data_IF_723147022632
#
_entry.id   IF_723147022632
#
_cell.length_a   1.000
_cell.length_b   1.000
_cell.length_c   1.000
_cell.angle_alpha   90.00
_cell.angle_beta   90.00
_cell.angle_gamma   90.00
#
_symmetry.space_group_name_H-M   'P 1'
#
loop_
_entity.id
_entity.type
_entity.pdbx_description
1 polymer ?
#
# COMPACT_ATOMS: atom_id res chain seq x y z
N UNK A 1 41.10 -29.06 21.05
CA UNK A 1 40.77 -29.65 20.05
C UNK A 1 39.67 -30.69 20.20
N UNK A 2 38.23 -29.98 19.55
CA UNK A 2 37.39 -30.73 19.95
C UNK A 2 36.53 -30.95 18.60
N UNK A 3 35.98 -31.53 18.01
CA UNK A 3 35.92 -32.07 16.15
C UNK A 3 34.09 -31.82 16.63
N UNK A 4 33.49 -30.60 16.38
CA UNK A 4 31.75 -30.44 15.96
C UNK A 4 31.92 -31.03 15.11
N UNK A 5 31.56 -32.12 14.70
CA UNK A 5 30.78 -32.68 13.40
C UNK A 5 29.26 -32.15 13.11
N UNK A 6 29.65 -31.88 11.89
CA UNK A 6 28.74 -31.32 11.12
C UNK A 6 27.15 -32.69 10.81
N UNK A 7 26.28 -32.20 11.21
CA UNK A 7 25.38 -32.82 11.32
C UNK A 7 23.70 -31.57 11.14
N UNK A 8 24.00 -30.54 10.31
CA UNK A 8 22.71 -29.56 10.30
C UNK A 8 22.97 -29.95 9.00
N UNK A 9 22.73 -30.26 7.89
CA UNK A 9 22.84 -30.03 6.68
C UNK A 9 21.17 -30.48 5.46
N UNK A 10 20.23 -31.15 6.10
CA UNK A 10 19.17 -30.81 5.67
C UNK A 10 17.88 -30.01 6.02
N UNK A 11 18.23 -29.24 6.55
CA UNK A 11 17.31 -27.94 6.72
C UNK A 11 17.46 -26.55 6.06
N UNK A 12 18.61 -26.41 5.93
CA UNK A 12 18.71 -25.30 5.04
C UNK A 12 17.96 -25.29 3.44
N UNK A 13 17.46 -26.50 2.93
CA UNK A 13 16.99 -26.88 1.53
C UNK A 13 15.80 -27.06 1.22
N UNK A 14 15.22 -26.66 2.54
CA UNK A 14 13.35 -26.59 2.83
C UNK A 14 13.45 -24.84 2.93
N UNK A 15 13.72 -24.11 3.38
CA UNK A 15 13.64 -22.67 3.14
C UNK A 15 13.70 -21.98 1.73
N UNK A 16 14.83 -22.42 1.04
CA UNK A 16 14.68 -21.82 -0.62
C UNK A 16 13.65 -22.77 -1.36
N UNK A 17 12.85 -23.42 -1.08
CA UNK A 17 12.08 -23.62 -2.02
C UNK A 17 10.57 -23.09 -1.64
N UNK A 18 10.53 -22.19 -0.11
CA UNK A 18 9.57 -22.01 -0.04
C UNK A 18 9.88 -20.42 -0.41
N UNK A 19 10.90 -20.03 -0.82
CA UNK A 19 10.91 -18.82 -1.47
C UNK A 19 10.42 -18.88 -3.11
N UNK A 20 11.28 -19.56 -3.81
CA UNK A 20 10.31 -20.36 -5.32
C UNK A 20 8.75 -20.81 -5.08
N UNK A 21 8.14 -20.37 -4.41
CA UNK A 21 6.70 -21.21 -3.93
C UNK A 21 5.85 -19.87 -3.64
N UNK A 22 5.92 -18.75 -3.96
CA UNK A 22 5.39 -17.76 -3.52
C UNK A 22 4.99 -17.48 -5.07
N UNK A 23 4.44 -18.12 -5.95
CA UNK A 23 3.69 -17.95 -7.14
C UNK A 23 2.63 -17.30 -7.25
N UNK A 24 2.65 -16.05 -6.61
CA UNK A 24 1.61 -14.86 -6.92
C UNK A 24 2.13 -14.49 -8.13
N UNK A 25 1.17 -14.01 -9.04
CA UNK A 25 0.82 -13.91 -10.56
C UNK A 25 2.28 -12.38 -10.47
N UNK A 26 2.51 -12.02 -11.42
CA UNK A 26 3.21 -11.16 -12.07
C UNK A 26 3.04 -9.77 -11.29
N UNK A 27 3.30 -8.93 -10.66
CA UNK A 27 2.97 -7.42 -10.73
C UNK A 27 3.59 -7.13 -11.76
N UNK A 28 3.40 -5.62 -12.13
CA UNK A 28 3.65 -4.78 -12.71
C UNK A 28 5.04 -4.44 -12.52
N UNK A 29 6.51 -4.60 -13.39
CA UNK A 29 7.78 -4.26 -12.93
C UNK A 29 7.61 -2.75 -12.75
N UNK A 30 6.80 -1.88 -13.46
CA UNK A 30 6.91 -0.15 -13.08
C UNK A 30 6.48 0.14 -11.30
N UNK A 31 5.54 -0.68 -11.13
CA UNK A 31 4.11 -0.64 -9.51
C UNK A 31 5.73 -1.23 -8.80
N UNK A 32 6.21 -2.73 -9.29
CA UNK A 32 7.25 -2.85 -8.26
C UNK A 32 8.53 -2.47 -8.08
N UNK A 33 8.59 -1.68 -8.96
CA UNK A 33 10.21 -0.82 -8.87
C UNK A 33 9.86 0.46 -7.73
N UNK A 34 8.73 1.18 -7.89
CA UNK A 34 8.16 2.15 -7.05
C UNK A 34 8.25 1.90 -5.48
N UNK A 35 7.05 0.52 -5.49
CA UNK A 35 7.07 -0.03 -4.12
C UNK A 35 8.54 -0.24 -3.35
N UNK A 36 9.47 -0.90 -4.50
CA UNK A 36 10.92 -0.93 -3.72
C UNK A 36 11.31 0.52 -3.27
N UNK A 37 11.65 1.30 -4.26
CA UNK A 37 12.25 2.61 -3.70
C UNK A 37 11.82 2.88 -2.86
N UNK A 38 10.10 3.17 -2.40
CA UNK A 38 9.52 3.66 -1.37
C UNK A 38 9.97 2.97 -0.34
N UNK A 39 10.43 1.56 0.22
CA UNK A 39 10.72 0.91 0.88
C UNK A 39 12.07 1.74 1.56
N UNK A 40 12.65 0.95 0.38
CA UNK A 40 13.89 1.78 0.62
C UNK A 40 14.34 3.35 0.83
N UNK A 41 13.35 4.21 0.94
CA UNK A 41 13.31 6.14 1.50
C UNK A 41 12.49 5.62 2.78
N UNK A 42 11.66 4.84 3.00
CA UNK A 42 11.43 4.52 4.54
C UNK A 42 12.70 4.32 5.67
N UNK A 43 13.41 2.99 5.09
CA UNK A 43 14.68 2.89 5.62
C UNK A 43 15.71 3.92 6.02
N UNK A 44 16.08 4.48 5.00
CA UNK A 44 16.91 5.40 5.17
C UNK A 44 16.40 6.20 6.15
N UNK A 45 15.06 6.93 5.97
CA UNK A 45 14.45 7.75 6.91
C UNK A 45 14.76 6.86 8.62
N UNK A 46 14.52 6.15 8.62
CA UNK A 46 14.36 5.17 9.95
C UNK A 46 15.60 5.78 10.75
N UNK A 47 16.47 5.10 9.22
CA UNK A 47 18.25 5.19 9.88
C UNK A 47 18.45 6.49 10.32
N UNK A 48 18.60 7.47 9.76
CA UNK A 48 18.18 8.79 9.55
C UNK A 48 17.64 9.37 11.30
N UNK A 49 17.18 8.33 12.05
CA UNK A 49 16.46 9.05 13.60
C UNK A 49 15.13 9.87 13.17
N UNK A 50 14.86 9.38 12.25
CA UNK A 50 13.52 10.61 11.78
C UNK A 50 12.19 9.61 11.68
N UNK A 51 12.08 8.74 12.70
CA UNK A 51 10.85 7.79 13.27
C UNK A 51 9.54 8.21 12.72
N UNK A 52 9.43 9.74 13.39
CA UNK A 52 8.17 10.07 12.94
C UNK A 52 7.53 10.34 11.42
N UNK A 53 8.75 10.66 10.19
CA UNK A 53 8.89 10.46 8.86
C UNK A 53 8.56 9.35 8.44
N UNK A 54 9.25 8.95 9.12
CA UNK A 54 9.46 6.83 8.48
C UNK A 54 7.79 6.31 8.94
N UNK A 55 7.33 6.37 9.58
CA UNK A 55 6.01 6.36 10.07
C UNK A 55 5.10 7.06 9.00
N UNK A 56 5.34 8.54 8.73
CA UNK A 56 4.29 8.95 7.81
C UNK A 56 4.31 8.31 6.24
N UNK A 57 5.92 8.13 6.09
CA UNK A 57 5.98 7.42 4.92
C UNK A 57 5.14 6.37 4.93
N UNK A 58 5.39 5.15 5.90
CA UNK A 58 4.80 3.95 5.48
C UNK A 58 3.36 4.12 5.66
N UNK A 59 2.82 4.83 5.70
CA UNK A 59 1.32 4.88 5.62
C UNK A 59 0.97 5.52 4.70
N UNK A 60 1.74 6.26 3.72
CA UNK A 60 1.33 6.62 2.40
C UNK A 60 1.24 5.41 1.58
N UNK A 61 2.90 5.09 2.11
CA UNK A 61 3.16 2.93 1.65
C UNK A 61 1.84 2.29 1.04
N UNK A 62 0.61 2.34 2.20
CA UNK A 62 -0.28 1.62 2.46
C UNK A 62 -1.06 2.08 2.03
N UNK A 63 -1.81 3.47 1.88
CA UNK A 63 -2.93 4.30 0.70
C UNK A 63 -2.62 3.96 -0.76
N UNK A 64 -0.89 3.67 -0.82
CA UNK A 64 -0.88 3.14 -2.67
C UNK A 64 -0.89 2.36 -3.00
N UNK A 65 -0.29 0.82 -2.33
CA UNK A 65 -1.00 0.12 -2.33
C UNK A 65 -2.22 -0.25 -2.17
N UNK A 66 -3.32 0.25 -1.50
CA UNK A 66 -4.92 0.18 -1.28
C UNK A 66 -5.31 0.93 -3.18
N UNK A 67 -4.39 1.93 -3.46
CA UNK A 67 -4.70 2.52 -4.71
C UNK A 67 -4.47 1.72 -5.96
N UNK A 68 -3.48 0.82 -6.01
CA UNK A 68 -2.98 -0.14 -6.99
C UNK A 68 -3.58 -1.47 -6.83
N UNK A 69 -4.35 -1.58 -5.87
CA UNK A 69 -5.52 -2.82 -5.60
C UNK A 69 -6.37 -2.32 -6.33
N UNK A 70 -7.03 -1.26 -6.02
CA UNK A 70 -8.23 -0.64 -6.90
C UNK A 70 -8.27 -0.40 -8.34
N UNK A 71 -6.82 0.13 -8.30
CA UNK A 71 -6.81 -0.09 -10.00
C UNK A 71 -6.35 -1.06 -10.83
N UNK A 72 -6.45 -2.35 -10.24
CA UNK A 72 -5.98 -3.87 -10.40
C UNK A 72 -4.96 -4.21 -11.06
N UNK A 73 -3.90 -3.34 -10.46
CA UNK A 73 -2.14 -3.57 -10.99
C UNK A 73 -1.94 -4.11 -9.96
N UNK A 74 -2.32 -4.51 -8.74
CA UNK A 74 -1.95 -5.52 -7.71
C UNK A 74 -3.30 -6.44 -7.02
N UNK A 75 -2.88 -7.54 -7.08
CA UNK A 75 -4.46 -8.94 -6.73
C UNK A 75 -4.39 -8.30 -5.19
N UNK A 76 -6.02 -8.79 -5.10
CA UNK A 76 -6.67 -8.72 -3.77
C UNK A 76 -5.40 -8.99 -2.43
N UNK A 77 -5.29 -10.02 -2.90
CA UNK A 77 -4.16 -11.11 -1.60
C UNK A 77 -2.76 -10.45 -1.92
N UNK A 78 -2.52 -10.16 -2.51
CA UNK A 78 -0.80 -9.72 -2.21
C UNK A 78 -1.29 -8.03 -1.34
N UNK A 79 -2.15 -7.42 -1.98
CA UNK A 79 -2.17 -6.20 -1.67
C UNK A 79 -2.45 -6.38 0.05
N UNK A 80 -2.89 -7.43 0.44
CA UNK A 80 -3.62 -7.65 1.83
C UNK A 80 -2.21 -8.17 2.67
N UNK A 81 -1.38 -9.16 2.19
CA UNK A 81 -0.29 -9.32 2.73
C UNK A 81 0.91 -8.56 2.52
N UNK A 82 1.12 -7.34 1.74
CA UNK A 82 1.83 -6.31 1.78
C UNK A 82 0.92 -5.34 2.92
N UNK A 83 0.35 -4.99 2.62
CA UNK A 83 -0.73 -4.54 3.91
C UNK A 83 -0.09 -4.50 5.00
N UNK A 84 -0.41 -6.50 5.39
CA UNK A 84 -0.25 -6.74 7.15
C UNK A 84 1.20 -6.55 6.99
N UNK A 85 2.48 -6.32 6.05
CA UNK A 85 3.61 -5.96 6.36
C UNK A 85 4.17 -4.46 6.32
N UNK A 86 3.48 -3.92 5.96
CA UNK A 86 3.33 -2.28 6.40
C UNK A 86 3.12 -2.45 7.44
N UNK A 87 1.95 -2.45 8.07
CA UNK A 87 1.16 -2.32 9.39
C UNK A 87 2.20 -2.91 10.80
N UNK A 88 3.01 -4.20 10.25
CA UNK A 88 3.86 -4.33 10.74
C UNK A 88 5.04 -3.41 11.22
N UNK A 89 5.65 -3.30 10.27
CA UNK A 89 6.68 -2.16 10.17
C UNK A 89 6.29 -0.76 11.33
N UNK A 90 4.86 -0.47 10.64
CA UNK A 90 4.45 1.20 11.45
C UNK A 90 4.47 0.79 13.00
N UNK A 91 3.70 -0.54 13.35
CA UNK A 91 4.05 -0.90 14.75
C UNK A 91 5.55 -1.19 15.02
N UNK A 92 6.51 -1.39 14.29
CA UNK A 92 8.03 -1.74 15.37
C UNK A 92 8.55 -0.22 15.33
N UNK A 93 7.98 0.86 14.13
CA UNK A 93 8.70 2.36 14.35
C UNK A 93 8.05 2.90 15.45
N UNK A 94 6.72 2.59 15.32
CA UNK A 94 6.42 3.47 16.85
C UNK A 94 6.68 2.74 17.97
N UNK A 95 6.79 1.38 18.35
CA UNK A 95 7.94 0.95 19.49
C UNK A 95 8.76 1.81 19.84
N UNK A 96 9.58 1.89 18.59
CA UNK A 96 10.86 2.76 18.48
C UNK A 96 10.95 3.90 18.71
N UNK A 97 9.84 5.05 18.71
CA UNK A 97 9.76 6.05 19.08
C UNK A 97 9.30 6.17 20.17
N UNK A 98 8.56 5.40 20.90
CA UNK A 98 8.16 5.91 22.61
C UNK A 98 9.81 5.82 23.09
N UNK A 99 9.96 6.97 24.55
CA UNK A 99 11.12 6.82 25.07
C UNK A 99 10.94 5.99 25.95
N UNK A 100 11.91 5.55 25.78
CA UNK A 100 12.41 4.22 26.90
C UNK A 100 12.83 5.13 28.29
N UNK A 101 11.85 5.22 28.68
CA UNK A 101 12.09 5.86 30.30
C UNK A 101 12.79 4.26 31.02
N UNK A 102 13.81 4.26 31.48
CA UNK A 102 14.83 3.53 31.80
C UNK A 102 15.00 2.12 31.96
N UNK A 103 14.84 1.44 30.77
CA UNK A 103 15.43 0.40 29.79
C UNK A 103 16.75 0.51 29.62
N UNK A 104 17.93 0.42 30.45
CA UNK A 104 19.21 0.39 29.99
C UNK A 104 19.10 -0.44 28.72
N UNK A 105 19.60 -0.05 27.61
CA UNK A 105 20.10 -0.45 25.84
C UNK A 105 20.81 -2.06 26.37
N UNK A 106 20.00 -3.13 26.74
CA UNK A 106 19.77 -3.74 26.26
C UNK A 106 19.87 -4.33 24.86
N UNK A 107 21.20 -4.12 24.29
CA UNK A 107 22.27 -4.81 22.82
C UNK A 107 20.88 -5.57 22.35
N UNK A 108 20.39 -5.32 21.67
CA UNK A 108 19.25 -6.26 20.32
C UNK A 108 20.59 -7.81 20.35
N UNK A 109 19.80 -8.96 20.69
CA UNK A 109 20.83 -9.74 20.33
C UNK A 109 21.56 -9.43 19.22
N UNK A 110 22.67 -9.47 18.34
CA UNK A 110 22.82 -9.13 17.51
C UNK A 110 22.15 -9.85 16.19
N UNK A 111 21.20 -9.13 15.57
CA UNK A 111 20.89 -10.36 14.30
C UNK A 111 21.77 -10.72 13.54
N UNK A 112 21.29 -11.98 13.30
CA UNK A 112 22.76 -12.58 12.69
C UNK A 112 22.98 -12.47 11.44
N UNK A 113 24.29 -12.03 11.22
CA UNK A 113 24.57 -10.90 9.93
C UNK A 113 24.35 -12.02 9.04
N UNK A 114 23.82 -11.54 8.33
CA UNK A 114 23.40 -11.92 6.41
C UNK A 114 25.11 -13.17 6.75
N UNK A 115 24.65 -14.07 7.04
CA UNK A 115 26.24 -15.12 7.10
C UNK A 115 27.18 -15.00 5.33
N UNK A 116 28.21 -14.06 5.47
CA UNK A 116 28.48 -13.47 4.92
C UNK A 116 28.88 -14.69 4.28
N UNK A 117 28.13 -15.43 3.13
CA UNK A 117 28.43 -16.61 2.33
C UNK A 117 30.50 -16.12 1.63
N UNK A 118 31.16 -16.30 2.22
CA UNK A 118 32.39 -16.89 1.51
C UNK A 118 32.25 -17.59 0.80
N UNK A 119 32.05 -17.79 -0.42
CA UNK A 119 32.01 -18.43 -1.52
C UNK A 119 33.07 -19.03 -1.44
N UNK A 120 33.00 -20.41 -1.74
CA UNK A 120 34.18 -21.14 -2.00
C UNK A 120 35.35 -20.76 -3.13
N UNK A 121 36.54 -20.43 -2.64
CA UNK A 121 37.77 -19.84 -3.77
C UNK A 121 37.37 -19.98 -4.64
N UNK A 122 37.04 -18.83 -6.02
CA UNK A 122 36.68 -18.95 -6.82
C UNK A 122 37.78 -20.00 -8.13
N UNK A 123 37.69 -21.00 -9.06
CA UNK A 123 38.43 -21.62 -9.65
C UNK A 123 38.89 -19.86 -10.11
N UNK A 124 40.55 -20.31 -10.32
CA UNK A 124 41.14 -19.43 -10.74
C UNK A 124 40.81 -19.48 -12.29
N UNK A 125 40.77 -17.86 -12.35
CA UNK A 125 40.58 -17.16 -13.53
C UNK A 125 41.38 -17.39 -14.57
N UNK A 126 41.04 -18.14 -15.50
CA UNK A 126 42.54 -17.78 -16.87
C UNK A 126 41.43 -16.78 -17.09
N UNK A 127 42.34 -15.35 -17.13
CA UNK A 127 42.37 -13.78 -17.62
C UNK A 127 42.34 -14.41 -19.08
N UNK A 128 40.80 -14.14 -19.97
CA UNK A 128 41.16 -13.88 -21.70
C UNK A 128 41.94 -12.50 -21.38
N UNK A 129 42.78 -12.47 -22.12
CA UNK A 129 43.35 -11.02 -22.80
C UNK A 129 42.16 -10.44 -23.09
N UNK A 130 41.76 -9.07 -22.69
CA UNK A 130 41.27 -8.01 -23.32
C UNK A 130 41.30 -7.96 -24.16
N UNK A 131 40.46 -8.48 -25.73
CA UNK A 131 40.52 -8.22 -26.90
C UNK A 131 39.90 -6.48 -26.85
N UNK A 132 40.71 -5.83 -27.13
CA UNK A 132 41.00 -4.64 -27.60
C UNK A 132 39.80 -4.57 -28.84
N UNK A 133 38.42 -4.21 -28.09
CA UNK A 133 37.25 -4.00 -29.15
C UNK A 133 37.31 -2.56 -29.20
N UNK A 134 37.71 -2.21 -30.21
CA UNK A 134 37.64 -0.82 -30.93
C UNK A 134 36.16 -0.13 -30.43
N UNK A 135 36.05 1.29 -30.17
CA UNK A 135 34.53 1.55 -29.73
C UNK A 135 33.86 1.92 -31.45
N UNK A 136 32.95 0.78 -31.78
CA UNK A 136 32.07 1.24 -32.89
C UNK A 136 31.43 2.14 -32.20
N UNK A 137 31.56 3.22 -33.25
CA UNK A 137 30.67 4.24 -33.47
C UNK A 137 29.56 4.26 -33.07
N UNK A 138 28.42 4.31 -32.58
CA UNK A 138 27.01 4.29 -32.08
C UNK A 138 26.16 4.83 -33.77
N UNK A 139 25.79 3.53 -34.49
CA UNK A 139 24.75 4.02 -35.82
C UNK A 139 23.89 4.98 -35.18
N UNK A 140 23.58 6.12 -35.94
CA UNK A 140 22.39 7.11 -35.84
C UNK A 140 21.65 6.60 -35.69
N UNK A 141 20.23 7.19 -34.13
CA UNK A 141 19.35 5.92 -33.97
C UNK A 141 18.01 6.76 -34.91
N UNK A 142 17.50 6.08 -35.44
CA UNK A 142 15.99 6.12 -36.41
C UNK A 142 15.47 7.42 -35.84
N UNK A 143 15.37 8.87 -36.84
CA UNK A 143 14.39 9.79 -36.04
C UNK A 143 13.55 9.69 -35.98
N UNK A 144 12.66 9.60 -34.48
CA UNK A 144 11.04 9.41 -34.37
C UNK A 144 10.37 10.25 -35.36
N UNK A 145 9.80 9.39 -36.25
CA UNK A 145 8.64 10.00 -37.01
C UNK A 145 7.15 11.12 -36.11
N UNK A 146 7.84 12.46 -36.39
CA UNK A 146 6.62 12.91 -35.60
C UNK A 146 5.40 13.03 -35.88
N UNK A 147 4.26 12.50 -34.99
CA UNK A 147 2.95 12.08 -35.16
C UNK A 147 2.52 13.55 -35.65
N UNK A 148 1.45 13.70 -36.77
CA UNK A 148 0.80 14.50 -36.90
C UNK A 148 -0.14 15.25 -35.94
N UNK A 149 0.03 16.51 -35.87
CA UNK A 149 -0.35 17.27 -34.32
C UNK A 149 -2.14 17.20 -35.07
N UNK A 150 -3.14 16.79 -33.86
CA UNK A 150 -4.26 16.36 -34.02
C UNK A 150 -4.62 18.29 -34.13
N UNK A 151 -5.93 18.17 -35.24
CA UNK A 151 -6.45 19.30 -35.75
C UNK A 151 -7.15 19.85 -34.45
N UNK A 152 -7.32 21.36 -33.92
CA UNK A 152 -8.23 21.74 -33.05
C UNK A 152 -9.45 20.96 -33.57
N UNK A 153 -10.00 19.92 -32.29
CA UNK A 153 -11.55 19.66 -31.86
C UNK A 153 -12.40 20.74 -31.74
N UNK A 154 -13.06 21.72 -31.95
CA UNK A 154 -14.52 22.30 -31.72
C UNK A 154 -14.59 21.80 -30.13
N UNK A 155 -14.79 22.94 -29.65
CA UNK A 155 -15.73 22.88 -27.97
C UNK A 155 -16.74 22.20 -28.32
N UNK A 156 -17.56 21.51 -27.70
CA UNK A 156 -18.78 21.07 -27.68
C UNK A 156 -19.11 21.49 -25.84
N UNK A 157 -19.94 22.59 -26.42
CA UNK A 157 -20.71 23.14 -25.22
C UNK A 157 -22.14 22.45 -25.08
N UNK A 158 -21.77 21.74 -24.26
CA UNK A 158 -22.89 20.97 -23.62
C UNK A 158 -23.52 21.13 -21.96
N UNK A 159 -24.80 21.23 -22.22
CA UNK A 159 -25.61 22.31 -21.44
C UNK A 159 -26.28 21.35 -19.88
N UNK A 160 -25.99 22.38 -18.87
CA UNK A 160 -26.35 21.65 -17.76
C UNK A 160 -27.95 21.22 -17.68
N UNK A 161 -27.81 19.78 -17.50
CA UNK A 161 -29.48 19.30 -16.83
C UNK A 161 -29.74 19.43 -15.56
N UNK A 162 -29.85 20.01 -15.29
CA UNK A 162 -31.11 20.24 -13.44
C UNK A 162 -31.58 18.86 -13.79
N UNK A 163 -31.28 18.37 -12.89
CA UNK A 163 -32.28 17.13 -11.96
C UNK A 163 -33.04 17.57 -10.70
N UNK A 164 -34.25 17.77 -10.80
CA UNK A 164 -34.93 17.96 -9.70
C UNK A 164 -35.23 16.40 -8.65
N UNK A 165 -34.79 16.84 -7.68
CA UNK A 165 -35.35 15.53 -6.77
C UNK A 165 -36.99 15.55 -6.45
N UNK A 166 -37.32 14.58 -7.15
CA UNK A 166 -38.25 13.94 -7.11
C UNK A 166 -38.90 13.42 -5.26
N UNK A 167 -39.43 14.15 -4.72
CA UNK A 167 -40.14 13.59 -3.89
C UNK A 167 -41.04 12.67 -3.65
N UNK A 168 -40.92 11.34 -3.95
CA UNK A 168 -41.74 10.31 -3.62
C UNK A 168 -41.78 9.03 -2.29
N UNK A 169 -43.24 9.34 -2.07
CA UNK A 169 -43.56 9.10 -0.35
C UNK A 169 -44.18 7.35 -0.85
N UNK A 170 -43.87 6.49 0.22
CA UNK A 170 -44.37 5.24 -0.14
C UNK A 170 -43.95 4.08 0.05
N UNK A 171 -44.14 2.93 1.45
CA UNK A 171 -45.66 2.68 1.28
C UNK A 171 -44.99 1.31 1.78
N UNK A 172 -44.75 0.16 2.80
CA UNK A 172 -45.46 -0.91 3.39
C UNK A 172 -45.50 -2.13 2.23
N UNK A 173 -44.70 -3.37 2.31
CA UNK A 173 -45.29 -4.97 1.81
C UNK A 173 -44.14 -5.67 2.43
N UNK A 174 -45.09 -6.68 3.19
CA UNK A 174 -44.15 -7.71 3.98
C UNK A 174 -44.49 -8.81 2.61
N UNK A 175 -43.06 -9.60 2.71
CA UNK A 175 -43.13 -11.48 2.52
C UNK A 175 -43.41 -11.61 0.92
N UNK A 176 -41.78 -12.32 0.58
CA UNK A 176 -42.53 -13.41 -0.18
C UNK A 176 -41.25 -14.37 0.11
N UNK A 177 -41.06 -15.29 0.09
CA UNK A 177 -40.41 -16.92 0.28
C UNK A 177 -39.99 -17.53 -0.78
N UNK A 178 -38.95 -17.81 -1.01
CA UNK A 178 -38.14 -19.15 -1.61
C UNK A 178 -37.37 -18.77 -2.98
N UNK A 179 -36.49 -19.24 -3.15
CA UNK A 179 -35.83 -19.26 -4.27
C UNK A 179 -33.93 -19.39 -4.36
N UNK A 180 -33.69 -20.28 -3.41
CA UNK A 180 -32.13 -19.86 -3.61
C UNK A 180 -32.09 -21.25 -4.72
N UNK A 181 -31.71 -20.08 -6.17
CA UNK A 181 -31.03 -20.88 -7.24
C UNK A 181 -29.40 -20.67 -7.05
N UNK A 182 -28.56 -21.65 -6.81
CA UNK A 182 -27.12 -20.87 -6.70
C UNK A 182 -26.24 -21.31 -8.69
N UNK A 183 -26.56 -19.63 -8.50
CA UNK A 183 -26.11 -19.18 -10.15
C UNK A 183 -25.86 -18.10 -10.47
N UNK A 184 -25.36 -16.96 -10.19
CA UNK A 184 -24.74 -15.91 -11.06
C UNK A 184 -24.02 -14.67 -10.44
N UNK A 185 -22.62 -15.41 -10.74
CA UNK A 185 -21.54 -14.59 -10.13
C UNK A 185 -21.26 -13.33 -10.60
N UNK A 186 -21.71 -12.45 -10.50
CA UNK A 186 -21.59 -10.89 -11.55
C UNK A 186 -21.89 -9.34 -10.28
N UNK A 187 -23.42 -10.07 -9.69
CA UNK A 187 -23.92 -8.72 -9.20
C UNK A 187 -23.66 -8.58 -7.88
N UNK A 188 -22.93 -9.34 -6.88
CA UNK A 188 -22.59 -9.26 -5.66
C UNK A 188 -21.94 -8.10 -5.49
N UNK A 189 -20.81 -7.87 -6.24
CA UNK A 189 -19.75 -6.68 -6.32
C UNK A 189 -19.86 -5.23 -5.91
N UNK A 190 -21.29 -5.04 -6.88
CA UNK A 190 -21.89 -3.27 -6.65
C UNK A 190 -22.86 -3.56 -5.79
N UNK A 191 -23.22 -4.27 -5.77
CA UNK A 191 -24.22 -4.06 -4.06
C UNK A 191 -23.72 -3.83 -2.99
N UNK A 192 -22.43 -4.93 -2.85
CA UNK A 192 -21.97 -4.51 -1.75
C UNK A 192 -20.75 -3.06 -1.73
N UNK A 193 -20.58 -2.53 -3.12
CA UNK A 193 -19.91 -1.33 -2.83
C UNK A 193 -21.11 -0.41 -2.82
N UNK A 194 -22.48 -0.48 -3.05
CA UNK A 194 -23.41 0.53 -3.02
C UNK A 194 -23.78 0.60 -1.61
N UNK A 195 -23.57 -0.40 -0.72
CA UNK A 195 -24.41 -0.60 0.61
C UNK A 195 -23.38 0.01 1.34
N UNK A 196 -21.56 0.07 0.62
CA UNK A 196 -20.74 0.39 2.00
C UNK A 196 -20.88 2.43 1.78
N UNK A 197 -21.23 2.54 0.68
CA UNK A 197 -21.41 3.94 0.32
C UNK A 197 -22.47 4.63 1.32
N UNK A 198 -23.58 3.70 1.21
CA UNK A 198 -24.66 4.00 2.05
C UNK A 198 -24.64 4.35 3.48
N UNK A 199 -23.64 3.17 3.82
CA UNK A 199 -23.17 3.04 5.06
C UNK A 199 -22.12 4.67 5.92
N UNK A 200 -21.20 4.50 4.62
CA UNK A 200 -20.22 5.73 4.80
C UNK A 200 -21.36 7.29 4.59
N UNK A 201 -21.77 7.28 4.01
CA UNK A 201 -22.76 8.70 3.71
C UNK A 201 -24.15 8.85 5.52
N UNK A 202 -24.29 7.75 5.87
CA UNK A 202 -25.24 7.98 7.41
C UNK A 202 -24.10 7.78 8.25
N UNK A 203 -23.15 7.64 8.57
CA UNK A 203 -21.64 8.05 9.46
C UNK A 203 -21.56 9.64 9.08
N UNK A 204 -21.45 9.76 7.73
CA UNK A 204 -20.85 11.48 7.64
C UNK A 204 -22.12 12.16 8.26
N UNK A 205 -23.18 12.26 7.94
CA UNK A 205 -24.75 12.36 8.36
C UNK A 205 -24.60 13.02 10.12
N UNK A 206 -24.66 11.49 10.55
CA UNK A 206 -24.70 11.54 11.48
C UNK A 206 -23.14 12.42 12.42
N UNK A 207 -22.16 12.26 12.20
CA UNK A 207 -21.13 12.68 12.22
C UNK A 207 -21.24 14.41 12.13
N UNK A 208 -21.66 14.64 11.20
CA UNK A 208 -22.18 16.77 11.03
C UNK A 208 -23.42 16.97 12.37
N UNK A 209 -24.36 15.66 12.26
CA UNK A 209 -25.34 16.25 13.16
C UNK A 209 -24.67 16.61 14.92
N UNK A 210 -24.41 16.12 14.62
CA UNK A 210 -23.14 15.77 16.63
C UNK A 210 -22.44 16.83 16.56
N UNK A 211 -21.98 17.28 15.18
CA UNK A 211 -20.97 18.96 15.67
C UNK A 211 -21.75 19.73 15.81
N UNK A 212 -22.87 19.54 15.18
CA UNK A 212 -24.01 21.04 15.23
C UNK A 212 -24.26 21.32 16.38
N UNK A 213 -24.82 19.82 17.04
CA UNK A 213 -25.48 20.09 18.58
C UNK A 213 -24.28 20.14 19.78
N UNK A 214 -22.93 19.85 19.10
CA UNK A 214 -21.91 20.40 20.19
C UNK A 214 -21.69 21.97 20.09
N UNK A 215 -21.47 22.19 18.87
CA UNK A 215 -21.48 23.83 18.56
C UNK A 215 -22.65 24.04 19.31
N UNK A 216 -23.64 24.25 19.12
CA UNK A 216 -25.39 24.74 19.71
C UNK A 216 -24.64 25.09 21.64
N UNK A 217 -24.17 24.00 22.15
CA UNK A 217 -24.06 23.67 23.74
C UNK A 217 -23.01 24.67 23.65
N UNK A 218 -21.75 24.37 22.86
CA UNK A 218 -21.08 25.36 23.11
C UNK A 218 -21.52 26.49 23.97
N UNK A 219 -22.25 27.26 22.07
CA UNK A 219 -22.64 28.57 22.10
C UNK A 219 -23.71 29.00 23.69
N UNK A 220 -24.70 27.82 23.89
CA UNK A 220 -25.23 28.41 25.36
C UNK A 220 -24.43 28.55 26.62
N UNK A 221 -23.40 27.61 26.73
CA UNK A 221 -22.54 27.41 27.50
C UNK A 221 -21.97 29.26 28.08
N UNK A 222 -21.53 29.76 26.48
CA UNK A 222 -20.61 30.73 26.47
C UNK A 222 -21.95 31.57 26.44
N UNK A 223 -23.20 32.01 26.18
CA UNK A 223 -24.00 33.14 26.41
C UNK A 223 -24.63 33.10 28.29
N UNK A 224 -24.44 31.84 28.57
CA UNK A 224 -24.94 32.29 30.16
C UNK A 224 -24.15 33.07 31.31
N UNK A 225 -23.10 33.39 31.30
CA UNK A 225 -22.12 33.84 31.95
C UNK A 225 -22.64 35.24 32.15
N UNK A 226 -23.05 36.32 31.63
CA UNK A 226 -23.48 37.53 31.11
C UNK A 226 -24.45 38.58 31.94
N UNK A 227 -25.22 38.08 32.69
CA UNK A 227 -26.68 38.91 33.44
C UNK A 227 -26.07 38.30 35.08
N UNK A 228 -25.78 39.55 35.63
CA UNK A 228 -25.95 39.14 37.04
C UNK A 228 -24.63 40.29 37.30
N UNK A 229 -25.14 41.74 37.49
CA UNK A 229 -24.60 42.31 37.82
C UNK A 229 -25.48 43.86 38.38
#
# INVERSE_FOLDING_TARGET
>A
MTRYRIRALPVLAAAALLLSGCGAQPIDPATAGDLQAEVRTIAATAAGGDTIGAIALAERLRAEVDGAREAGTVNEDRASLIGIHIDAVIASLRAAAEPTDGATAGNPPPEPAPAGTSGPPAPAETIPTPADVAPESPEPAPVPEVPAAPAPGEADENEADENEPDEDAGGGGAADQGGVTPGNGGQGADKAAEQQRKAAEKAAEQARKEAERAAEKAADDAGGKGNGG
#
